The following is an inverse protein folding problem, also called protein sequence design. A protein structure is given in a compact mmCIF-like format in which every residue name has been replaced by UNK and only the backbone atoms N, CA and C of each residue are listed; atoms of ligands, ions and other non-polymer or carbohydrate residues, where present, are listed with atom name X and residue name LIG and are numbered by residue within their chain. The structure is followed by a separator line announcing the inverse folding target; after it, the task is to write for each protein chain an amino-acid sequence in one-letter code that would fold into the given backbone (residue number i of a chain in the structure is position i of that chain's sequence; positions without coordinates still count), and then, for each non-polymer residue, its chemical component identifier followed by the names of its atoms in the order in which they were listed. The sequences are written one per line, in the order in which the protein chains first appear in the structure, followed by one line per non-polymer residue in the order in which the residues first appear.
data_IF_856138912365
#
_entry.id   IF_856138912365
#
_cell.length_a   1.000
_cell.length_b   1.000
_cell.length_c   1.000
_cell.angle_alpha   90.00
_cell.angle_beta   90.00
_cell.angle_gamma   90.00
#
_symmetry.space_group_name_H-M   'P 1'
#
loop_
_entity.id
_entity.type
_entity.pdbx_description
1 polymer ?
#
# COMPACT_ATOMS: atom_id res chain seq x y z
N UNK A 1 0.09 16.35 22.93
CA UNK A 1 -0.64 16.34 21.28
C UNK A 1 0.20 15.37 20.77
N UNK A 2 -0.59 13.60 20.60
CA UNK A 2 0.13 12.83 19.98
C UNK A 2 -0.28 13.42 18.65
N UNK A 3 0.27 14.31 17.32
CA UNK A 3 0.17 14.63 16.51
C UNK A 3 -0.23 13.29 15.44
N UNK A 4 -0.86 12.36 15.78
CA UNK A 4 -1.19 11.50 14.33
C UNK A 4 -1.93 11.94 13.78
N UNK A 5 -2.35 12.17 12.67
CA UNK A 5 -2.73 11.91 11.39
C UNK A 5 -3.77 10.95 10.94
N UNK A 6 -5.37 11.24 10.20
CA UNK A 6 -5.96 9.90 10.09
C UNK A 6 -5.73 10.22 8.33
N UNK A 7 -4.80 9.12 7.52
CA UNK A 7 -4.63 9.43 6.64
C UNK A 7 -5.51 9.36 5.05
N UNK A 8 -6.53 8.14 5.64
CA UNK A 8 -7.19 7.52 4.99
C UNK A 8 -8.59 7.34 5.58
N UNK A 9 -9.83 7.61 5.21
CA UNK A 9 -10.75 7.02 5.84
C UNK A 9 -12.00 6.96 5.03
N UNK A 10 -13.12 5.97 5.13
CA UNK A 10 -14.08 5.34 4.21
C UNK A 10 -15.32 4.74 5.36
N UNK A 11 -16.39 5.50 4.85
CA UNK A 11 -17.55 5.54 5.74
C UNK A 11 -18.23 4.12 5.19
N UNK A 12 -19.07 3.45 5.28
CA UNK A 12 -19.84 2.12 4.88
C UNK A 12 -21.19 2.99 4.34
N UNK A 13 -22.03 2.41 3.24
CA UNK A 13 -23.15 2.90 2.80
C UNK A 13 -24.56 2.87 4.06
N UNK A 14 -24.27 2.26 4.28
CA UNK A 14 -24.95 2.31 5.95
C UNK A 14 -25.24 3.30 6.52
N UNK A 15 -23.91 3.78 6.47
CA UNK A 15 -23.61 4.90 7.64
C UNK A 15 -23.44 4.05 9.14
N UNK A 16 -22.80 3.26 8.86
CA UNK A 16 -22.68 2.44 10.38
C UNK A 16 -21.47 1.94 10.62
N UNK A 17 -20.66 2.16 9.42
CA UNK A 17 -18.99 1.49 10.16
C UNK A 17 -18.19 2.62 9.47
N UNK A 18 -16.99 3.27 10.09
CA UNK A 18 -16.26 3.77 9.89
C UNK A 18 -15.19 3.25 9.84
N UNK A 19 -14.23 3.20 8.55
CA UNK A 19 -12.69 2.71 8.58
C UNK A 19 -11.98 3.69 8.72
N UNK A 20 -10.98 4.05 9.25
CA UNK A 20 -9.87 5.05 8.51
C UNK A 20 -8.10 4.46 9.16
N UNK A 21 -7.24 4.92 8.45
CA UNK A 21 -6.23 4.74 8.69
C UNK A 21 -5.27 5.64 9.63
N UNK A 22 -4.34 5.36 10.94
CA UNK A 22 -3.80 6.69 11.50
C UNK A 22 -1.77 6.05 11.41
N UNK A 23 -1.22 7.10 11.07
CA UNK A 23 0.15 7.52 10.95
C UNK A 23 0.14 8.51 12.38
N UNK A 24 0.89 7.78 12.87
CA UNK A 24 1.09 8.73 14.67
C UNK A 24 2.76 8.73 14.05
N UNK A 25 3.45 9.73 14.68
CA UNK A 25 4.71 10.14 14.97
C UNK A 25 5.28 8.63 16.16
N UNK A 26 4.34 8.01 17.15
CA UNK A 26 4.40 6.73 17.75
C UNK A 26 3.75 5.82 16.74
N UNK A 27 4.83 5.26 16.08
CA UNK A 27 4.56 4.40 14.66
C UNK A 27 3.79 2.63 15.82
N UNK A 28 3.60 2.54 17.17
CA UNK A 28 2.75 1.61 17.72
C UNK A 28 1.44 1.93 17.91
N UNK A 29 1.43 3.49 17.71
CA UNK A 29 -0.31 3.99 17.17
C UNK A 29 -1.16 3.79 16.08
N UNK A 30 0.17 2.99 14.88
CA UNK A 30 0.04 3.62 13.61
C UNK A 30 -1.44 2.16 13.20
N UNK A 31 -1.67 2.19 12.45
CA UNK A 31 -2.85 1.23 12.60
C UNK A 31 -3.92 1.12 11.15
N UNK A 32 -5.37 0.15 10.99
CA UNK A 32 -6.66 0.35 10.35
C UNK A 32 -7.31 0.28 11.52
N UNK A 33 -8.22 1.20 11.39
CA UNK A 33 -9.17 1.00 12.63
C UNK A 33 -10.72 1.26 11.95
N UNK A 34 -11.64 0.11 12.45
CA UNK A 34 -12.88 -0.16 12.44
C UNK A 34 -13.84 0.91 13.42
N UNK A 35 -15.07 1.81 13.72
CA UNK A 35 -15.45 2.13 14.60
C UNK A 35 -17.08 2.42 13.94
N UNK A 36 -18.31 2.25 14.71
CA UNK A 36 -19.64 2.92 14.96
C UNK A 36 -19.73 3.96 14.55
N UNK A 37 -19.86 4.19 13.37
CA UNK A 37 -20.00 6.09 13.04
C UNK A 37 -21.52 6.55 13.30
N UNK A 38 -22.58 5.45 14.07
CA UNK A 38 -23.56 6.14 14.53
C UNK A 38 -22.99 6.04 16.58
N UNK A 39 -22.65 6.30 16.46
CA UNK A 39 -21.81 5.80 18.05
C UNK A 39 -20.89 7.01 18.79
N UNK A 40 -21.34 7.51 19.89
CA UNK A 40 -20.22 8.80 20.29
C UNK A 40 -19.24 8.06 21.23
N UNK A 41 -19.47 7.02 21.68
CA UNK A 41 -19.12 5.84 23.05
C UNK A 41 -17.89 4.71 22.39
N UNK A 42 -18.60 4.40 21.70
CA UNK A 42 -17.98 3.11 21.15
C UNK A 42 -16.54 3.98 20.54
N UNK A 43 -15.57 2.64 21.21
CA UNK A 43 -14.27 2.13 21.13
C UNK A 43 -13.65 1.75 19.86
N UNK A 44 -12.88 2.80 19.12
CA UNK A 44 -12.34 1.99 17.55
C UNK A 44 -12.02 0.60 18.07
N UNK A 45 -12.23 -0.35 17.14
CA UNK A 45 -11.54 -1.26 16.99
C UNK A 45 -10.50 -1.82 15.88
N UNK A 46 -8.97 -2.12 16.15
CA UNK A 46 -8.33 -2.49 15.52
C UNK A 46 -8.05 -3.83 15.19
N UNK A 47 -8.24 -3.13 13.49
CA UNK A 47 -8.34 -4.06 12.45
C UNK A 47 -6.99 -4.59 12.38
N UNK A 48 -5.89 -3.58 12.39
CA UNK A 48 -4.42 -4.09 12.38
C UNK A 48 -4.09 -2.83 12.73
N UNK A 49 -2.40 -3.24 13.91
CA UNK A 49 -1.63 -1.79 14.27
C UNK A 49 -0.57 -2.63 14.31
N UNK A 50 0.34 -1.45 15.17
CA UNK A 50 1.49 -1.80 14.95
C UNK A 50 2.57 -0.75 14.44
N UNK A 51 3.72 -0.94 13.96
CA UNK A 51 4.65 -0.14 13.35
C UNK A 51 4.58 -0.32 11.45
N UNK A 52 4.65 0.59 11.02
CA UNK A 52 4.53 0.12 9.73
C UNK A 52 3.42 1.31 8.62
N UNK A 53 3.48 1.28 7.55
CA UNK A 53 2.59 2.29 6.81
C UNK A 53 1.12 1.39 6.59
N UNK A 54 0.09 2.18 6.50
CA UNK A 54 -1.24 1.66 6.12
C UNK A 54 -2.01 1.88 5.10
N UNK A 55 -2.21 1.28 3.85
CA UNK A 55 -2.37 2.16 2.74
C UNK A 55 -3.44 1.58 1.84
N UNK A 56 -4.12 2.25 0.56
CA UNK A 56 -4.56 2.21 -0.53
C UNK A 56 -6.23 1.39 0.70
N UNK A 57 -6.70 1.63 1.31
CA UNK A 57 -8.32 1.71 2.03
C UNK A 57 -9.38 1.37 1.00
N UNK A 58 -9.77 -0.04 0.94
CA UNK A 58 -10.67 -0.44 -0.32
C UNK A 58 -11.78 -1.10 0.21
N UNK A 59 -13.06 -1.11 -0.10
CA UNK A 59 -14.19 -1.97 0.22
C UNK A 59 -14.40 -2.54 -0.79
N UNK A 60 -15.40 -3.68 -0.73
CA UNK A 60 -15.81 -4.39 -1.76
C UNK A 60 -17.24 -3.93 -2.09
N UNK A 61 -18.16 -3.83 -3.13
CA UNK A 61 -19.24 -3.49 -3.63
C UNK A 61 -20.36 -3.40 -2.34
N UNK A 62 -20.44 -4.84 -1.81
CA UNK A 62 -21.60 -4.85 -0.76
C UNK A 62 -20.65 -4.82 0.44
N UNK A 63 -19.56 -4.08 0.78
CA UNK A 63 -18.70 -3.70 2.01
C UNK A 63 -19.40 -4.52 3.46
N UNK A 64 -18.62 -5.92 2.64
CA UNK A 64 -19.18 -7.05 3.46
C UNK A 64 -16.77 -7.55 3.82
N UNK A 65 -16.49 -7.28 2.73
CA UNK A 65 -14.52 -6.97 2.58
C UNK A 65 -14.36 -5.48 2.59
N UNK A 66 -13.56 -5.64 3.74
CA UNK A 66 -12.08 -4.37 3.25
C UNK A 66 -11.01 -5.30 3.06
N UNK A 67 -9.98 -4.38 1.86
CA UNK A 67 -8.80 -4.79 1.88
C UNK A 67 -7.85 -3.49 2.16
N UNK A 68 -6.75 -3.01 2.60
CA UNK A 68 -5.78 -2.58 2.52
C UNK A 68 -4.33 -3.16 2.52
N UNK A 69 -3.20 -2.35 2.03
CA UNK A 69 -2.02 -2.76 1.98
C UNK A 69 -0.82 -2.30 3.07
N UNK A 70 0.25 -3.03 3.40
CA UNK A 70 0.97 -2.45 4.58
C UNK A 70 2.09 -3.43 4.87
N UNK A 71 3.26 -2.80 5.20
CA UNK A 71 4.76 -3.50 5.59
C UNK A 71 4.84 -3.74 7.18
N UNK A 72 3.48 -3.79 8.13
CA UNK A 72 3.54 -3.54 9.32
C UNK A 72 4.79 -5.16 9.73
N UNK A 73 4.16 -6.01 8.88
CA UNK A 73 5.67 -7.62 9.17
C UNK A 73 6.77 -7.68 9.13
N UNK A 74 6.86 -6.19 8.19
CA UNK A 74 8.52 -6.11 7.98
C UNK A 74 8.90 -4.83 8.20
N UNK A 75 8.23 -3.63 8.83
CA UNK A 75 8.89 -2.24 8.61
C UNK A 75 9.99 -2.29 9.37
N UNK A 76 10.46 -3.52 10.60
CA UNK A 76 11.89 -3.02 10.71
C UNK A 76 12.29 -2.81 9.48
N UNK A 77 12.47 -3.62 8.19
CA UNK A 77 13.34 -3.66 7.49
C UNK A 77 13.93 -2.60 6.44
N UNK A 78 15.45 -2.15 6.12
CA UNK A 78 15.49 -1.03 5.68
C UNK A 78 14.95 -1.23 4.01
N UNK A 79 14.53 -2.12 2.91
CA UNK A 79 13.82 -2.45 2.50
C UNK A 79 11.99 -2.83 2.26
N UNK A 80 11.20 -2.13 3.33
CA UNK A 80 10.10 -2.85 3.76
C UNK A 80 9.13 -3.81 2.44
N UNK A 81 8.61 -4.86 2.58
CA UNK A 81 8.00 -5.56 1.78
C UNK A 81 6.52 -5.73 2.31
N UNK A 82 6.04 -4.85 1.24
CA UNK A 82 4.36 -4.69 1.63
C UNK A 82 3.53 -6.07 1.48
N UNK A 83 2.20 -6.34 2.28
CA UNK A 83 1.16 -6.98 1.99
C UNK A 83 0.27 -6.43 1.77
N UNK A 84 -0.43 -7.91 1.02
CA UNK A 84 -2.71 -6.89 0.89
C UNK A 84 -3.18 -7.99 2.03
N UNK A 85 -3.80 -7.04 2.75
CA UNK A 85 -4.59 -7.34 3.89
C UNK A 85 -6.19 -7.96 3.26
N UNK A 86 -6.46 -8.28 4.23
CA UNK A 86 -8.14 -8.69 4.21
C UNK A 86 -8.70 -8.50 5.61
N UNK A 87 -9.82 -7.93 5.66
CA UNK A 87 -11.16 -7.88 6.63
C UNK A 87 -12.42 -8.34 6.09
N UNK A 88 -13.13 -9.35 6.99
CA UNK A 88 -14.28 -9.70 6.82
C UNK A 88 -15.33 -8.29 8.03
N UNK A 89 -15.93 -7.93 7.57
CA UNK A 89 -17.00 -7.36 8.55
C UNK A 89 -17.50 -7.85 9.39
N UNK A 90 -17.79 -9.15 9.31
CA UNK A 90 -18.26 -10.19 10.04
C UNK A 90 -17.40 -11.14 11.01
N UNK A 91 -16.65 -10.90 10.62
CA UNK A 91 -15.34 -11.90 11.44
C UNK A 91 -15.43 -11.73 13.33
N UNK A 92 -15.07 -11.89 13.78
CA UNK A 92 -14.65 -12.18 15.05
C UNK A 92 -13.67 -13.69 14.71
N UNK A 93 -12.60 -12.69 16.11
CA UNK A 93 -12.62 -11.43 16.30
C UNK A 93 -12.11 -10.38 14.94
N UNK A 94 -12.46 -9.70 15.32
CA UNK A 94 -12.11 -8.08 13.94
C UNK A 94 -10.85 -8.19 13.80
N UNK A 95 -10.20 -8.52 13.03
CA UNK A 95 -9.24 -8.87 13.05
C UNK A 95 -8.94 -8.80 11.00
N UNK A 96 -7.62 -8.23 10.78
CA UNK A 96 -7.35 -8.32 9.58
C UNK A 96 -6.96 -9.01 9.05
N UNK A 97 -6.58 -9.95 7.78
CA UNK A 97 -5.56 -11.20 7.46
C UNK A 97 -4.90 -10.87 6.24
N UNK A 98 -3.38 -11.24 6.40
CA UNK A 98 -2.64 -11.52 5.18
C UNK A 98 -2.98 -12.43 4.44
N UNK A 99 -3.55 -11.67 2.95
CA UNK A 99 -4.12 -12.84 2.49
C UNK A 99 -2.71 -12.40 0.88
N UNK A 100 -2.29 -11.50 0.37
CA UNK A 100 -1.04 -11.64 -0.90
C UNK A 100 -0.06 -11.13 -0.18
N UNK A 101 1.37 -11.50 -0.04
CA UNK A 101 2.42 -11.29 -0.25
C UNK A 101 3.14 -11.96 -1.30
N UNK A 102 4.79 -11.94 -0.76
CA UNK A 102 5.74 -12.16 -2.09
C UNK A 102 6.05 -13.53 -1.96
N UNK A 103 5.57 -14.52 -1.51
CA UNK A 103 5.41 -15.95 -1.35
C UNK A 103 4.01 -16.58 -1.76
N UNK A 104 2.71 -15.51 -1.90
CA UNK A 104 1.83 -16.25 -2.76
C UNK A 104 1.97 -16.99 -3.79
N UNK A 105 1.07 -18.32 -4.06
CA UNK A 105 1.39 -19.22 -5.01
C UNK A 105 0.96 -18.20 -6.37
N UNK A 106 1.45 -18.34 -7.77
CA UNK A 106 0.92 -17.05 -8.72
C UNK A 106 1.77 -16.25 -8.76
N UNK A 107 2.46 -15.80 -7.75
CA UNK A 107 3.01 -14.06 -7.25
C UNK A 107 4.70 -14.86 -8.25
N UNK A 108 5.19 -14.09 -9.42
CA UNK A 108 6.51 -14.03 -10.01
C UNK A 108 7.75 -13.39 -9.08
N UNK A 109 8.29 -14.14 -8.70
CA UNK A 109 9.86 -13.64 -7.84
C UNK A 109 10.14 -12.52 -8.50
N UNK A 110 10.14 -11.54 -8.97
CA UNK A 110 10.34 -10.21 -9.83
C UNK A 110 9.75 -9.58 -9.42
N UNK A 111 8.30 -9.40 -8.70
CA UNK A 111 7.48 -8.78 -8.79
C UNK A 111 6.89 -8.96 -6.96
N UNK A 112 6.30 -7.64 -6.15
CA UNK A 112 5.84 -7.92 -4.90
C UNK A 112 4.98 -6.90 -4.70
N UNK A 113 3.99 -6.70 -3.82
CA UNK A 113 2.73 -5.91 -3.78
C UNK A 113 3.57 -4.73 -3.45
N UNK A 114 2.74 -3.60 -4.64
CA UNK A 114 3.27 -2.03 -4.27
C UNK A 114 1.91 -1.17 -4.08
N UNK A 115 2.58 0.15 -3.45
CA UNK A 115 2.09 1.21 -3.03
C UNK A 115 1.88 1.95 -3.93
N UNK A 116 2.02 2.13 -5.41
CA UNK A 116 2.09 3.11 -6.40
C UNK A 116 1.07 2.29 -7.43
N UNK A 117 0.47 1.54 -7.76
CA UNK A 117 -1.13 1.06 -8.15
C UNK A 117 -2.56 1.01 -7.26
N UNK A 118 -3.24 0.90 -8.23
CA UNK A 118 -4.76 0.75 -6.90
C UNK A 118 -5.33 -0.55 -6.41
N UNK A 119 -5.33 -0.95 -5.23
CA UNK A 119 -6.27 -1.95 -4.98
C UNK A 119 -7.61 -2.09 -4.63
N UNK A 120 -8.55 -2.71 -5.50
CA UNK A 120 -9.38 -3.05 -5.91
C UNK A 120 -10.46 -4.31 -5.58
N UNK A 121 -11.48 -4.51 -5.58
CA UNK A 121 -12.39 -5.46 -5.90
C UNK A 121 -12.80 -5.90 -7.07
N UNK A 122 -13.27 -6.92 -7.76
CA UNK A 122 -14.06 -7.05 -8.73
C UNK A 122 -15.57 -6.81 -8.46
N UNK A 123 -15.86 -6.60 -9.17
CA UNK A 123 -17.57 -6.04 -9.16
C UNK A 123 -18.71 -6.64 -8.52
N UNK A 124 -18.67 -8.27 -8.98
CA UNK A 124 -18.52 -9.34 -7.37
C UNK A 124 -18.55 -9.61 -6.52
N UNK A 125 -17.24 -8.69 -6.20
CA UNK A 125 -16.62 -9.18 -5.01
C UNK A 125 -15.49 -10.67 -4.92
N UNK A 126 -15.90 -11.51 -5.76
CA UNK A 126 -14.94 -12.48 -5.85
C UNK A 126 -13.75 -12.69 -5.76
N UNK A 127 -13.11 -11.42 -6.70
CA UNK A 127 -11.54 -11.14 -6.59
C UNK A 127 -11.01 -9.95 -5.93
N UNK A 128 -9.68 -10.42 -5.36
CA UNK A 128 -9.08 -8.55 -5.20
C UNK A 128 -8.35 -8.50 -6.03
N UNK A 129 -8.43 -7.41 -6.59
CA UNK A 129 -6.83 -6.72 -7.55
C UNK A 129 -5.83 -6.55 -6.89
N UNK A 130 -4.59 -6.80 -6.76
CA UNK A 130 -3.49 -6.21 -5.87
C UNK A 130 -2.79 -5.86 -6.89
N UNK A 131 -2.15 -4.31 -6.67
CA UNK A 131 -0.79 -3.87 -7.80
C UNK A 131 0.00 -4.48 -7.09
N UNK A 132 1.02 -4.72 -8.33
CA UNK A 132 2.68 -5.52 -8.04
C UNK A 132 3.28 -4.66 -8.88
N UNK A 133 4.72 -4.68 -8.24
CA UNK A 133 5.60 -3.82 -9.22
C UNK A 133 7.07 -4.48 -8.58
N UNK A 134 8.32 -4.45 -9.29
CA UNK A 134 9.59 -4.59 -8.86
C UNK A 134 9.66 -4.23 -7.51
N UNK A 135 10.13 -5.02 -6.27
CA UNK A 135 10.70 -4.80 -5.09
C UNK A 135 11.41 -3.46 -5.34
N UNK A 136 11.37 -2.68 -4.59
CA UNK A 136 11.72 -1.19 -4.50
C UNK A 136 13.50 -1.59 -4.13
N UNK A 137 14.65 -1.31 -4.93
CA UNK A 137 15.79 -1.16 -4.54
C UNK A 137 15.83 -0.44 -3.23
N UNK A 138 17.13 -0.90 -2.62
CA UNK A 138 17.09 -1.03 -0.86
C UNK A 138 17.73 1.01 -1.69
N UNK A 139 17.70 1.91 -0.40
CA UNK A 139 18.02 3.17 -0.42
C UNK A 139 19.81 2.98 -0.84
N UNK A 140 19.99 3.58 -2.16
CA UNK A 140 21.65 3.48 -2.62
C UNK A 140 22.26 4.63 -0.88
N UNK A 141 23.58 4.37 -0.37
CA UNK A 141 23.96 4.91 0.40
C UNK A 141 24.15 6.14 -0.36
N UNK A 142 23.80 7.40 0.83
CA UNK A 142 23.52 8.95 0.43
C UNK A 142 25.17 9.18 -0.34
N UNK A 143 25.36 9.63 -1.68
CA UNK A 143 26.46 9.85 -2.17
C UNK A 143 26.65 11.46 -1.78
N UNK A 144 27.96 11.39 -0.93
CA UNK A 144 27.83 12.93 -0.29
C UNK A 144 28.50 13.67 -1.71
N UNK A 145 29.40 13.58 -2.53
CA UNK A 145 29.14 14.19 -3.63
C UNK A 145 28.59 15.49 -4.29
N UNK A 146 28.85 16.59 -3.89
CA UNK A 146 28.36 17.73 -4.02
C UNK A 146 27.42 17.92 -5.58
N UNK A 147 26.62 18.47 -5.54
CA UNK A 147 25.31 18.62 -6.86
C UNK A 147 26.28 18.86 -8.00
N UNK A 148 27.12 19.62 -8.27
CA UNK A 148 27.53 20.60 -9.06
C UNK A 148 29.28 19.79 -9.19
N UNK A 149 29.80 18.58 -8.88
CA UNK A 149 30.76 17.62 -8.72
C UNK A 149 30.06 16.07 -9.57
N UNK A 150 28.28 15.88 -9.46
CA UNK A 150 27.68 14.95 -9.86
C UNK A 150 27.79 14.74 -11.18
N UNK A 151 28.68 13.90 -11.90
CA UNK A 151 28.90 13.87 -13.54
C UNK A 151 27.31 12.90 -13.74
N UNK A 152 26.76 13.82 -14.67
CA UNK A 152 25.52 13.37 -15.19
C UNK A 152 25.27 12.65 -16.80
N UNK A 153 25.59 12.05 -16.90
CA UNK A 153 25.68 10.85 -18.12
C UNK A 153 24.70 10.32 -19.09
N UNK A 154 23.83 11.23 -19.97
CA UNK A 154 23.25 10.60 -20.22
C UNK A 154 23.68 9.42 -22.05
N UNK A 155 23.35 8.28 -21.33
CA UNK A 155 23.83 6.96 -22.42
C UNK A 155 22.40 6.66 -23.37
N UNK A 156 22.30 7.11 -25.01
CA UNK A 156 21.30 6.72 -25.49
C UNK A 156 21.74 5.83 -26.82
N UNK A 157 21.10 4.87 -27.67
CA UNK A 157 21.44 3.96 -28.47
C UNK A 157 20.26 4.84 -29.49
N UNK A 158 20.89 4.66 -30.94
CA UNK A 158 19.80 4.72 -31.92
C UNK A 158 18.71 3.66 -31.92
N UNK A 159 19.22 2.35 -31.58
CA UNK A 159 17.85 1.58 -31.34
C UNK A 159 16.85 1.27 -30.66
N UNK A 160 17.25 2.30 -29.69
CA UNK A 160 15.90 2.98 -28.18
C UNK A 160 14.79 2.92 -28.85
N UNK A 161 13.62 2.61 -28.42
CA UNK A 161 12.01 3.08 -29.39
C UNK A 161 12.21 4.46 -28.76
N UNK A 162 12.69 5.21 -28.43
CA UNK A 162 12.25 6.75 -27.75
C UNK A 162 13.77 7.74 -27.69
N UNK A 163 13.19 8.32 -28.22
CA UNK A 163 14.40 9.80 -28.15
C UNK A 163 14.94 9.78 -26.82
N UNK A 164 15.61 10.43 -26.04
CA UNK A 164 16.14 10.53 -24.91
C UNK A 164 15.63 11.40 -24.58
N UNK A 165 15.10 12.81 -24.81
CA UNK A 165 13.64 13.63 -24.40
C UNK A 165 12.63 12.78 -24.01
N UNK A 166 12.38 12.08 -24.95
CA UNK A 166 10.91 11.25 -24.35
C UNK A 166 11.46 10.40 -23.36
N UNK A 167 12.19 9.81 -22.93
CA UNK A 167 12.82 8.68 -22.42
C UNK A 167 12.76 9.67 -20.34
N UNK A 168 13.39 10.92 -20.86
CA UNK A 168 13.36 11.54 -19.81
C UNK A 168 11.76 12.08 -18.77
N UNK A 169 10.63 11.65 -19.86
CA UNK A 169 9.67 12.80 -19.62
C UNK A 169 8.76 11.27 -19.47
N UNK A 170 8.96 10.17 -19.55
CA UNK A 170 8.29 8.81 -19.07
C UNK A 170 9.33 8.11 -18.19
N UNK A 171 10.19 8.75 -17.66
CA UNK A 171 11.08 7.36 -16.51
C UNK A 171 10.42 8.21 -15.48
N UNK A 172 9.86 8.92 -14.87
CA UNK A 172 8.78 9.05 -13.75
C UNK A 172 7.37 7.78 -13.82
N UNK A 173 6.99 7.70 -15.04
CA UNK A 173 5.96 6.49 -15.47
C UNK A 173 6.30 5.39 -15.12
N UNK A 174 7.73 5.17 -15.74
CA UNK A 174 8.42 3.75 -16.00
C UNK A 174 8.76 3.32 -14.31
N UNK A 175 9.54 4.31 -14.11
CA UNK A 175 9.52 4.48 -11.87
C UNK A 175 8.09 3.65 -10.94
N UNK A 176 6.74 4.26 -11.85
CA UNK A 176 5.62 4.01 -11.00
C UNK A 176 4.89 2.89 -11.69
N UNK A 177 5.46 2.18 -12.69
CA UNK A 177 4.61 1.16 -13.61
C UNK A 177 4.26 -0.24 -12.49
N UNK A 178 3.03 -0.79 -12.39
CA UNK A 178 2.79 -1.38 -11.83
C UNK A 178 2.20 -2.90 -12.97
N UNK A 179 1.77 -3.97 -12.39
CA UNK A 179 1.30 -5.18 -12.82
C UNK A 179 -0.44 -4.97 -11.65
N UNK A 180 -1.52 -5.59 -12.58
CA UNK A 180 -2.28 -6.35 -11.83
C UNK A 180 -2.42 -7.92 -11.76
N UNK A 181 -2.22 -7.90 -9.85
CA UNK A 181 -2.24 -9.45 -9.65
C UNK A 181 -3.99 -9.71 -9.24
N UNK A 182 -4.18 -10.68 -9.33
CA UNK A 182 -5.66 -11.18 -8.96
C UNK A 182 -5.65 -12.28 -7.71
N UNK A 183 -6.68 -12.15 -6.76
CA UNK A 183 -6.28 -12.68 -5.61
C UNK A 183 -7.92 -13.64 -5.43
#
# INVERSE_FOLDING_TARGET
DASGGVLEYSVSRDGMTLLYTVSSKTETENGVFAMNAGSRTDAPVALASGPGRYLKLTWDREQKRAAFVSDRDDAASKAPKLKAYLWERSARPAAAVAVVDASTPGMPATLAVSDKGQLSFSRDGGRLYVPTAPPAAPPKAEDDTPADEKVVADIWNYKDDLVQPMQRIRAAQERNRTFRGAY
#
